data_IF_326942658751
#
_entry.id   IF_326942658751
#
_cell.length_a   1.000
_cell.length_b   1.000
_cell.length_c   1.000
_cell.angle_alpha   90.00
_cell.angle_beta   90.00
_cell.angle_gamma   90.00
#
_symmetry.space_group_name_H-M   'P 1'
#
loop_
_entity.id
_entity.type
_entity.pdbx_description
1 polymer ?
#
# COMPACT_ATOMS: atom_id res chain seq x y z
N UNK A 1 -28.46 11.94 36.27
CA UNK A 1 -27.73 12.90 35.83
C UNK A 1 -26.83 11.67 34.82
N UNK A 2 -27.15 12.00 33.24
CA UNK A 2 -26.09 10.86 32.48
C UNK A 2 -25.05 11.91 32.06
N UNK A 3 -23.93 11.31 32.18
CA UNK A 3 -22.84 11.92 31.14
C UNK A 3 -23.00 12.14 29.93
N UNK A 4 -23.11 12.71 29.01
CA UNK A 4 -23.07 13.01 27.30
C UNK A 4 -21.79 12.92 26.87
N UNK A 5 -20.80 12.30 26.47
CA UNK A 5 -19.58 12.64 26.05
C UNK A 5 -19.56 12.67 24.72
N UNK A 6 -19.37 13.72 23.64
CA UNK A 6 -19.14 13.69 22.22
C UNK A 6 -17.57 13.58 21.96
N UNK A 7 -17.55 12.21 21.49
CA UNK A 7 -16.17 12.14 20.90
C UNK A 7 -16.24 12.66 19.37
N UNK A 8 -15.23 13.90 19.06
CA UNK A 8 -14.90 14.34 17.81
C UNK A 8 -13.74 13.42 17.53
N UNK A 9 -14.33 12.85 16.54
CA UNK A 9 -13.18 12.25 15.11
C UNK A 9 -12.51 13.55 14.44
N UNK A 10 -11.32 13.82 14.35
CA UNK A 10 -10.89 14.56 13.54
C UNK A 10 -10.94 13.64 12.42
N UNK A 11 -11.64 14.01 11.45
CA UNK A 11 -11.51 13.08 10.31
C UNK A 11 -9.95 13.50 9.30
N UNK A 12 -9.37 12.77 9.61
CA UNK A 12 -8.40 12.50 9.21
C UNK A 12 -8.96 11.78 7.62
N UNK A 13 -8.88 12.64 6.98
CA UNK A 13 -9.38 12.24 5.17
C UNK A 13 -8.59 10.81 4.48
N UNK A 14 -10.38 9.99 4.77
CA UNK A 14 -10.29 8.77 4.33
C UNK A 14 -10.43 9.05 3.03
N UNK A 15 -9.25 8.79 2.34
CA UNK A 15 -9.23 8.71 1.05
C UNK A 15 -8.32 9.50 0.37
N UNK A 16 -7.49 10.61 0.90
CA UNK A 16 -6.64 11.45 0.02
C UNK A 16 -5.52 10.10 -0.39
N UNK A 17 -4.89 10.07 -1.57
CA UNK A 17 -4.18 8.82 -2.14
C UNK A 17 -2.88 9.87 -1.81
N UNK A 18 -2.11 9.24 -0.81
CA UNK A 18 -0.58 10.39 -0.84
C UNK A 18 -0.02 9.29 -1.34
N UNK A 19 1.71 9.67 -1.82
CA UNK A 19 2.51 9.33 -1.85
C UNK A 19 3.47 8.28 -1.08
N UNK A 20 3.20 6.72 -1.38
CA UNK A 20 3.83 5.70 0.04
C UNK A 20 4.77 5.71 0.66
N UNK A 21 6.13 6.69 -0.30
CA UNK A 21 7.21 7.32 0.72
C UNK A 21 6.64 7.79 2.02
N UNK A 22 7.42 7.29 2.97
CA UNK A 22 7.13 8.13 4.35
C UNK A 22 7.31 9.28 4.29
N UNK A 23 6.24 10.02 5.20
CA UNK A 23 6.11 11.59 4.96
C UNK A 23 6.06 12.17 3.86
N UNK A 24 6.04 12.41 2.70
CA UNK A 24 5.96 12.58 1.53
C UNK A 24 4.20 13.13 1.11
N UNK A 25 4.27 14.50 1.42
CA UNK A 25 3.32 15.03 0.87
C UNK A 25 3.16 15.77 -0.07
N UNK A 26 3.70 15.05 -1.42
CA UNK A 26 3.73 15.34 -2.89
C UNK A 26 2.70 14.86 -3.42
N UNK A 27 1.37 15.73 -4.31
CA UNK A 27 0.32 15.05 -4.04
C UNK A 27 0.50 14.32 -5.98
N UNK A 28 -0.15 12.86 -6.30
CA UNK A 28 0.16 11.96 -6.74
C UNK A 28 -0.52 12.75 -8.30
N UNK A 29 0.18 12.37 -9.27
CA UNK A 29 -0.16 13.33 -10.30
C UNK A 29 -0.99 11.96 -11.53
N UNK A 30 -1.50 11.22 -10.87
CA UNK A 30 -2.21 9.73 -11.26
C UNK A 30 -2.65 9.06 -10.23
N UNK A 31 -4.42 8.57 -9.73
CA UNK A 31 -4.92 8.10 -8.76
C UNK A 31 -4.26 6.53 -8.67
N UNK A 32 -3.92 6.08 -10.39
CA UNK A 32 -3.24 4.62 -10.30
C UNK A 32 -1.65 4.84 -9.89
N UNK A 33 -1.44 5.60 -9.60
CA UNK A 33 0.32 5.64 -8.98
C UNK A 33 0.63 5.27 -7.34
N UNK A 34 1.24 5.09 -7.20
CA UNK A 34 1.41 4.44 -5.42
C UNK A 34 2.80 6.09 -4.92
N UNK A 35 3.65 6.30 -6.02
CA UNK A 35 4.40 7.65 -6.04
C UNK A 35 4.14 8.71 -6.70
N UNK A 36 4.76 9.65 -5.75
CA UNK A 36 4.70 10.94 -6.61
C UNK A 36 5.89 11.38 -7.80
N UNK A 37 6.15 12.09 -8.71
CA UNK A 37 6.86 12.20 -9.36
C UNK A 37 8.31 12.11 -8.81
N UNK A 38 8.55 12.54 -8.24
CA UNK A 38 10.23 12.59 -7.02
C UNK A 38 10.39 11.11 -6.74
N UNK A 39 9.43 10.53 -6.23
CA UNK A 39 9.58 9.34 -5.88
C UNK A 39 9.16 8.20 -6.88
N UNK A 40 9.49 8.47 -8.24
CA UNK A 40 8.72 7.36 -9.16
C UNK A 40 10.02 6.14 -9.24
N UNK A 41 11.06 6.33 -9.16
CA UNK A 41 11.88 5.74 -8.84
C UNK A 41 11.76 4.72 -8.13
N UNK A 42 11.17 4.74 -7.09
CA UNK A 42 10.88 3.85 -5.91
C UNK A 42 10.08 2.64 -6.83
N UNK A 43 9.16 3.05 -7.41
CA UNK A 43 8.84 2.22 -8.62
C UNK A 43 9.34 0.97 -8.88
N UNK A 44 10.59 1.62 -8.65
CA UNK A 44 11.57 0.52 -9.71
C UNK A 44 12.50 -0.40 -8.75
N UNK A 45 12.24 0.10 -7.58
CA UNK A 45 12.76 -0.78 -6.75
C UNK A 45 12.14 -1.93 -5.55
N UNK A 46 12.84 -2.85 -5.70
CA UNK A 46 12.08 -3.79 -4.84
C UNK A 46 10.87 -3.34 -3.46
N UNK A 47 9.80 -3.85 -3.47
CA UNK A 47 8.75 -3.59 -2.43
C UNK A 47 9.45 -3.56 -1.26
N UNK A 48 10.44 -4.96 -0.76
CA UNK A 48 11.25 -5.22 0.30
C UNK A 48 12.05 -3.81 0.73
N UNK A 49 11.65 -3.54 2.05
CA UNK A 49 12.14 -2.52 2.49
C UNK A 49 13.68 -2.37 2.81
N UNK A 50 14.11 -3.51 2.93
CA UNK A 50 15.76 -3.56 2.72
C UNK A 50 16.76 -4.31 1.65
N UNK A 51 15.52 -4.65 0.62
CA UNK A 51 16.48 -4.88 -1.19
C UNK A 51 16.76 -4.08 -1.90
N UNK A 52 18.19 -3.42 -2.21
CA UNK A 52 18.64 -3.22 -2.99
C UNK A 52 18.51 -3.39 -4.52
N UNK A 53 17.66 -4.51 -4.91
CA UNK A 53 17.75 -4.87 -6.46
C UNK A 53 16.09 -4.07 -6.67
N UNK A 54 16.19 -3.83 -8.30
CA UNK A 54 15.60 -3.86 -9.25
C UNK A 54 14.24 -4.84 -9.12
N UNK A 55 13.04 -3.72 -9.05
CA UNK A 55 11.68 -5.19 -9.57
C UNK A 55 12.36 -5.90 -10.90
N UNK A 56 11.35 -6.96 -11.17
CA UNK A 56 11.75 -7.84 -12.03
C UNK A 56 10.32 -7.46 -13.16
N UNK A 57 10.51 -7.69 -14.25
CA UNK A 57 9.02 -7.39 -15.30
C UNK A 57 7.82 -8.08 -15.01
N UNK A 58 7.09 -6.93 -14.96
CA UNK A 58 5.46 -7.73 -14.39
C UNK A 58 5.59 -7.92 -12.80
N UNK A 59 6.12 -7.42 -11.95
CA UNK A 59 6.13 -7.64 -10.54
C UNK A 59 6.77 -6.37 -9.67
N UNK A 60 6.20 -6.50 -8.56
CA UNK A 60 6.55 -5.52 -7.30
C UNK A 60 7.91 -5.28 -6.65
N UNK A 61 8.47 -7.21 -6.69
CA UNK A 61 9.33 -7.68 -6.59
C UNK A 61 10.41 -8.04 -6.85
N UNK A 62 11.65 -7.95 -6.61
CA UNK A 62 13.53 -8.48 -7.73
C UNK A 62 12.72 -9.65 -7.76
N UNK A 63 13.69 -10.64 -8.36
CA UNK A 63 14.19 -12.37 -9.34
C UNK A 63 14.07 -12.70 -7.72
N UNK A 64 14.60 -12.66 -6.62
CA UNK A 64 14.23 -13.50 -5.33
C UNK A 64 13.39 -14.41 -5.16
N UNK A 65 13.42 -15.53 -5.13
CA UNK A 65 12.13 -16.87 -4.37
C UNK A 65 11.35 -15.84 -3.36
N UNK A 66 12.01 -15.71 -1.95
CA UNK A 66 11.76 -15.40 -0.74
C UNK A 66 10.73 -14.00 -1.15
N UNK A 67 11.20 -12.84 -1.96
CA UNK A 67 10.15 -11.93 -2.13
C UNK A 67 9.13 -11.75 -2.78
N UNK A 68 9.40 -12.76 -3.93
CA UNK A 68 7.97 -13.31 -4.53
C UNK A 68 7.04 -13.64 -3.89
N UNK A 69 7.85 -14.96 -3.15
CA UNK A 69 6.55 -15.48 -1.77
C UNK A 69 5.82 -14.19 -1.34
N UNK A 70 6.62 -13.48 -0.69
CA UNK A 70 5.60 -12.50 0.06
C UNK A 70 4.71 -11.47 -0.87
N UNK A 71 5.15 -11.06 -2.23
CA UNK A 71 4.41 -10.21 -3.23
C UNK A 71 2.99 -11.52 -2.98
N UNK A 72 3.53 -12.81 -3.63
CA UNK A 72 2.43 -13.71 -3.64
C UNK A 72 1.24 -13.76 -2.98
N UNK A 73 1.97 -13.93 -1.75
CA UNK A 73 0.84 -14.01 -0.15
C UNK A 73 -0.16 -12.83 0.04
N UNK A 74 0.73 -11.83 -0.55
CA UNK A 74 0.18 -10.40 -0.60
C UNK A 74 -1.07 -10.14 -1.15
N UNK A 75 -0.70 -10.49 -2.69
CA UNK A 75 -2.25 -10.69 -3.21
C UNK A 75 -2.86 -11.48 -2.75
N UNK A 76 -2.68 -13.07 -2.47
CA UNK A 76 -3.58 -13.77 -1.82
C UNK A 76 -4.57 -13.64 -0.73
N UNK A 77 -4.23 -12.87 -0.05
CA UNK A 77 -4.58 -12.40 1.27
C UNK A 77 -5.71 -11.43 1.00
N UNK A 78 -5.71 -10.71 -0.02
CA UNK A 78 -6.83 -9.99 -0.71
C UNK A 78 -7.76 -10.58 -1.22
N UNK A 79 -7.66 -11.81 -1.48
CA UNK A 79 -9.03 -13.04 -1.70
C UNK A 79 -9.46 -13.40 -0.42
N UNK A 80 -8.94 -13.04 0.52
CA UNK A 80 -9.58 -13.75 1.91
C UNK A 80 -11.23 -12.82 2.28
N UNK A 81 -11.19 -11.84 2.03
CA UNK A 81 -12.16 -10.95 2.26
C UNK A 81 -13.50 -11.50 1.63
N UNK A 82 -13.16 -11.85 0.25
CA UNK A 82 -14.32 -12.54 -0.78
C UNK A 82 -14.42 -13.87 -0.24
N UNK A 83 -13.70 -14.60 0.48
CA UNK A 83 -13.74 -16.22 0.60
C UNK A 83 -13.97 -16.11 1.88
N UNK A 84 -14.73 -14.86 2.47
CA UNK A 84 -15.38 -14.98 3.97
C UNK A 84 -17.08 -14.69 3.57
N UNK A 85 -17.19 -13.89 2.34
CA UNK A 85 -18.80 -13.37 1.93
C UNK A 85 -19.15 -14.72 1.34
N UNK A 86 -18.75 -15.83 0.99
CA UNK A 86 -19.05 -17.27 0.64
C UNK A 86 -19.18 -17.99 1.38
N UNK A 87 -19.42 -17.71 2.91
CA UNK A 87 -19.28 -18.90 4.11
C UNK A 87 -20.54 -18.29 5.01
N UNK A 88 -21.02 -17.38 4.67
CA UNK A 88 -22.42 -16.36 5.26
C UNK A 88 -23.55 -16.72 4.36
#
# INVERSE_FOLDING_TARGET
IVKLQSAHCDGDTIGHRCCKAHDCKTPLPSHRRHFCPDHAHLTLKCAVVECPADVAAAHRTCSDPAHRALETAYFSRGKALFQLRSRL
#
